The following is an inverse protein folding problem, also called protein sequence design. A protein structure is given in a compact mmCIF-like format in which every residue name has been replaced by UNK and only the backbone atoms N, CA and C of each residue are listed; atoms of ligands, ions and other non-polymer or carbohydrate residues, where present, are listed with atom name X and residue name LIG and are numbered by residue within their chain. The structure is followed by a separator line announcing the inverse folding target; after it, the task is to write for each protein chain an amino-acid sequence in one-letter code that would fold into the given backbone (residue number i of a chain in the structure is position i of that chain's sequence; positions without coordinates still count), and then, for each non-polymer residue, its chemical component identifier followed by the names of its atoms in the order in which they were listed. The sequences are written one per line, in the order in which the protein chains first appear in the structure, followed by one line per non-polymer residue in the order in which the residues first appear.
data_IF_339747753051
#
_entry.id   IF_339747753051
#
_cell.length_a   1.000
_cell.length_b   1.000
_cell.length_c   1.000
_cell.angle_alpha   90.00
_cell.angle_beta   90.00
_cell.angle_gamma   90.00
#
_symmetry.space_group_name_H-M   'P 1'
#
loop_
_entity.id
_entity.type
_entity.pdbx_description
1 polymer ?
#
# COMPACT_ATOMS: atom_id res chain seq x y z
N UNK A 1 -25.47 -12.29 -20.04
CA UNK A 1 -26.97 -12.37 -19.64
C UNK A 1 -26.64 -11.29 -17.55
N UNK A 2 -25.90 -11.45 -17.07
CA UNK A 2 -25.94 -11.17 -15.61
C UNK A 2 -25.40 -9.70 -15.70
N UNK A 3 -24.30 -9.00 -16.49
CA UNK A 3 -23.94 -7.86 -16.92
C UNK A 3 -25.22 -6.83 -17.09
N UNK A 4 -26.31 -7.30 -17.73
CA UNK A 4 -27.06 -6.39 -18.18
C UNK A 4 -28.13 -5.93 -17.17
N UNK A 5 -28.48 -7.12 -16.04
CA UNK A 5 -29.44 -6.55 -14.49
C UNK A 5 -28.35 -5.88 -13.65
N UNK A 6 -27.09 -5.17 -13.62
CA UNK A 6 -26.59 -4.64 -12.74
C UNK A 6 -26.22 -3.39 -13.04
N UNK A 7 -26.22 -2.76 -14.42
CA UNK A 7 -25.30 -1.97 -15.28
C UNK A 7 -25.75 -0.68 -14.10
N UNK A 8 -27.11 -0.61 -13.88
CA UNK A 8 -27.57 1.00 -12.80
C UNK A 8 -26.47 0.76 -11.70
N UNK A 9 -26.07 -0.37 -11.21
CA UNK A 9 -25.68 -0.52 -9.30
C UNK A 9 -23.47 -0.34 -9.85
N UNK A 10 -23.51 -0.59 -11.05
CA UNK A 10 -21.87 -0.71 -12.08
C UNK A 10 -22.03 0.77 -11.82
N UNK A 11 -22.70 1.63 -12.90
CA UNK A 11 -22.55 3.25 -13.02
C UNK A 11 -22.83 3.84 -11.60
N UNK A 12 -23.36 3.24 -10.57
CA UNK A 12 -23.41 4.15 -9.11
C UNK A 12 -22.19 3.96 -8.84
N UNK A 13 -21.82 3.14 -8.45
CA UNK A 13 -20.69 2.07 -7.85
C UNK A 13 -19.43 3.37 -8.68
N UNK A 14 -19.15 3.53 -9.80
CA UNK A 14 -18.25 4.45 -10.67
C UNK A 14 -18.21 5.37 -10.60
N UNK A 15 -19.86 6.40 -10.75
CA UNK A 15 -19.83 7.80 -10.39
C UNK A 15 -19.22 8.00 -9.05
N UNK A 16 -19.98 6.68 -8.04
CA UNK A 16 -19.39 7.58 -6.17
C UNK A 16 -17.99 7.34 -6.16
N UNK A 17 -17.20 6.05 -6.74
CA UNK A 17 -15.82 6.12 -6.46
C UNK A 17 -15.06 7.07 -7.68
N UNK A 18 -15.64 7.85 -8.53
CA UNK A 18 -15.20 9.25 -9.00
C UNK A 18 -15.03 10.17 -8.32
N UNK A 19 -16.68 10.29 -7.73
CA UNK A 19 -16.67 11.45 -6.30
C UNK A 19 -15.40 11.63 -5.24
N UNK A 20 -15.16 10.40 -4.59
CA UNK A 20 -14.38 9.99 -3.95
C UNK A 20 -12.97 10.75 -4.03
N UNK A 21 -12.60 9.74 -5.10
CA UNK A 21 -11.03 10.47 -6.08
C UNK A 21 -11.45 12.02 -6.16
N UNK A 22 -12.07 12.42 -6.63
CA UNK A 22 -12.33 13.98 -6.94
C UNK A 22 -12.35 14.54 -5.40
N UNK A 23 -12.63 14.60 -4.67
CA UNK A 23 -12.45 14.86 -3.19
C UNK A 23 -11.40 14.30 -2.69
N UNK A 24 -10.51 13.36 -2.75
CA UNK A 24 -9.49 12.91 -2.32
C UNK A 24 -8.73 14.25 -2.94
N UNK A 25 -8.31 13.96 -4.27
CA UNK A 25 -7.31 15.22 -5.26
C UNK A 25 -7.84 16.25 -5.13
N UNK A 26 -9.10 16.93 -4.83
CA UNK A 26 -8.88 18.24 -4.81
C UNK A 26 -9.03 19.12 -3.66
N UNK A 27 -9.22 17.81 -2.69
CA UNK A 27 -9.10 18.28 -1.05
C UNK A 27 -8.30 17.97 -0.70
N UNK A 28 -7.94 16.90 -0.06
CA UNK A 28 -7.10 15.91 0.46
C UNK A 28 -5.68 16.18 0.23
N UNK A 29 -5.77 15.77 -0.77
CA UNK A 29 -3.79 16.24 -1.77
C UNK A 29 -3.28 17.69 -1.49
N UNK A 30 -3.94 18.43 -1.72
CA UNK A 30 -3.63 19.99 -1.74
C UNK A 30 -3.49 20.44 -0.16
N UNK A 31 -4.31 19.63 0.72
CA UNK A 31 -4.21 20.23 2.52
C UNK A 31 -2.96 19.26 2.85
N UNK A 32 -2.49 18.10 2.33
CA UNK A 32 -1.86 16.88 2.93
C UNK A 32 0.37 17.60 3.52
N UNK A 33 0.17 18.62 1.99
CA UNK A 33 1.71 19.06 2.08
C UNK A 33 1.74 20.15 3.54
N UNK A 34 0.46 20.64 3.62
CA UNK A 34 0.41 21.87 4.61
C UNK A 34 0.15 20.99 6.09
N UNK A 35 -0.08 20.01 6.20
CA UNK A 35 -0.63 19.22 7.41
C UNK A 35 1.06 18.43 7.68
N UNK A 36 1.83 17.65 6.80
CA UNK A 36 2.97 17.34 6.73
C UNK A 36 3.62 18.34 7.05
N UNK A 37 3.97 19.61 6.87
CA UNK A 37 4.80 20.76 7.00
C UNK A 37 4.61 21.16 8.35
N UNK A 38 3.35 21.14 9.07
CA UNK A 38 2.88 21.86 10.06
C UNK A 38 3.33 20.20 11.37
N UNK A 39 3.31 19.01 11.34
CA UNK A 39 3.91 17.88 11.60
C UNK A 39 5.23 18.35 11.88
N UNK A 40 5.73 18.44 10.64
CA UNK A 40 7.24 18.55 10.60
C UNK A 40 7.83 20.06 11.32
N UNK A 41 7.21 21.26 11.77
CA UNK A 41 7.24 22.02 12.47
C UNK A 41 6.89 21.58 14.32
N UNK A 42 6.39 21.10 14.31
CA UNK A 42 5.85 20.67 15.93
C UNK A 42 6.77 20.07 16.07
N UNK A 43 7.28 19.03 15.30
CA UNK A 43 8.50 18.27 16.13
C UNK A 43 9.67 18.73 16.61
N UNK A 44 10.32 19.71 15.14
CA UNK A 44 11.40 20.82 15.45
C UNK A 44 11.48 21.57 16.42
N UNK A 45 10.11 22.17 17.04
CA UNK A 45 9.95 22.98 17.55
C UNK A 45 9.81 22.27 19.62
N UNK A 46 9.07 20.89 20.10
CA UNK A 46 9.70 20.48 20.42
C UNK A 46 11.20 19.99 20.92
N UNK A 47 12.14 20.30 19.73
CA UNK A 47 14.00 19.66 20.11
C UNK A 47 13.75 17.89 19.90
N UNK A 48 12.43 17.52 19.10
CA UNK A 48 12.26 16.04 18.93
C UNK A 48 13.54 15.74 17.59
N UNK A 49 14.16 16.72 17.27
CA UNK A 49 14.90 16.55 16.09
C UNK A 49 16.04 15.25 15.70
N UNK A 50 16.57 15.37 16.49
CA UNK A 50 17.03 13.64 16.96
C UNK A 50 16.90 12.61 16.93
N UNK A 51 15.61 12.34 16.46
CA UNK A 51 14.87 11.37 16.80
C UNK A 51 14.52 11.21 14.76
N UNK A 52 14.66 12.23 14.16
CA UNK A 52 14.92 12.47 12.88
C UNK A 52 15.86 11.00 12.25
N UNK A 53 17.36 11.45 12.88
CA UNK A 53 17.62 10.09 12.25
C UNK A 53 17.40 8.68 12.58
N UNK A 54 16.42 8.55 13.65
CA UNK A 54 16.10 7.29 14.01
C UNK A 54 14.75 6.67 12.70
N UNK A 55 14.42 8.02 12.35
CA UNK A 55 13.15 7.61 11.45
C UNK A 55 13.89 7.33 9.93
N UNK A 56 15.12 7.80 9.79
CA UNK A 56 15.41 7.50 8.25
C UNK A 56 15.80 5.95 8.50
N UNK A 57 16.53 5.42 9.35
CA UNK A 57 16.81 3.68 9.90
C UNK A 57 15.51 3.33 9.54
N UNK A 58 14.58 3.56 10.36
CA UNK A 58 13.04 2.85 10.16
C UNK A 58 12.97 3.12 8.78
N UNK A 59 12.95 3.97 7.77
CA UNK A 59 12.40 3.94 6.46
C UNK A 59 13.28 2.94 5.64
N UNK A 60 14.58 3.16 5.98
CA UNK A 60 15.59 2.52 5.00
C UNK A 60 15.29 0.80 5.28
N UNK A 61 15.30 0.39 7.00
CA UNK A 61 14.64 -0.94 7.13
C UNK A 61 13.14 -1.63 6.74
N UNK A 62 12.45 -0.86 6.52
CA UNK A 62 10.99 -0.92 5.70
C UNK A 62 11.07 -1.16 4.30
N UNK A 63 12.25 -0.44 3.75
CA UNK A 63 11.95 -0.28 2.30
C UNK A 63 12.93 -1.43 1.95
N UNK A 64 13.76 -1.85 2.63
CA UNK A 64 14.85 -3.73 2.81
C UNK A 64 13.69 -4.44 2.60
N UNK A 65 12.43 -4.46 3.90
CA UNK A 65 11.70 -5.39 3.98
C UNK A 65 11.14 -5.79 3.09
N UNK A 66 10.33 -4.60 2.48
CA UNK A 66 9.73 -4.61 0.90
C UNK A 66 10.76 -5.30 -0.19
N UNK A 67 11.60 -5.10 -0.11
CA UNK A 67 12.52 -5.66 -1.30
C UNK A 67 12.40 -7.42 -0.86
N UNK A 68 12.78 -7.50 0.17
CA UNK A 68 12.90 -8.82 0.53
C UNK A 68 11.09 -9.57 0.49
N UNK A 69 10.18 -8.70 0.96
CA UNK A 69 9.45 -9.59 0.02
C UNK A 69 8.67 -9.63 -1.15
N UNK A 70 9.57 -8.49 -2.02
CA UNK A 70 8.78 -8.41 -3.43
C UNK A 70 9.55 -9.83 -3.98
N UNK A 71 10.74 -10.13 -3.40
CA UNK A 71 11.42 -11.60 -4.17
C UNK A 71 10.78 -12.65 -3.23
N UNK A 72 10.39 -12.52 -2.14
CA UNK A 72 9.68 -13.49 -1.76
C UNK A 72 8.56 -14.11 -2.74
N UNK A 73 7.73 -12.86 -3.22
CA UNK A 73 6.59 -13.02 -3.82
C UNK A 73 6.85 -13.77 -5.41
N UNK A 74 8.44 -12.96 -5.90
CA UNK A 74 8.41 -13.58 -7.54
C UNK A 74 9.27 -15.41 -7.17
N UNK A 75 9.52 -15.46 -6.30
CA UNK A 75 9.98 -16.96 -5.92
C UNK A 75 8.29 -17.69 -6.03
N UNK A 76 7.70 -17.22 -4.96
CA UNK A 76 5.95 -18.32 -4.61
C UNK A 76 5.60 -17.88 -5.44
N UNK A 77 6.00 -17.47 -6.65
CA UNK A 77 5.11 -16.71 -8.20
C UNK A 77 5.73 -18.17 -9.26
N UNK A 78 7.18 -18.26 -8.95
CA UNK A 78 7.86 -19.00 -10.25
C UNK A 78 7.82 -20.31 -9.01
N UNK A 79 7.68 -20.52 -8.21
CA UNK A 79 7.35 -22.20 -7.50
C UNK A 79 5.85 -22.93 -8.06
N UNK A 80 4.78 -21.80 -8.00
CA UNK A 80 3.41 -21.93 -7.79
C UNK A 80 3.30 -22.64 -9.57
N UNK A 81 3.69 -21.28 -10.42
CA UNK A 81 3.30 -21.35 -11.80
C UNK A 81 4.31 -22.58 -12.83
N UNK A 82 5.26 -22.62 -12.20
CA UNK A 82 6.44 -23.63 -12.49
C UNK A 82 7.22 -23.24 -13.86
N UNK A 83 7.22 -21.33 -14.04
CA UNK A 83 7.86 -20.61 -14.84
C UNK A 83 8.97 -19.59 -14.27
N UNK A 84 9.65 -19.36 -14.74
CA UNK A 84 10.78 -18.24 -14.05
C UNK A 84 9.91 -16.79 -14.05
N UNK A 85 9.95 -16.18 -13.07
CA UNK A 85 9.19 -14.74 -12.32
C UNK A 85 9.96 -13.95 -13.08
N UNK A 86 11.54 -14.16 -13.61
CA UNK A 86 12.13 -13.08 -13.08
C UNK A 86 11.96 -12.44 -14.45
N UNK A 87 11.31 -13.45 -15.60
CA UNK A 87 10.44 -12.86 -17.07
C UNK A 87 9.46 -11.98 -16.90
N UNK A 88 9.01 -11.50 -15.60
CA UNK A 88 8.07 -10.94 -15.63
C UNK A 88 8.96 -9.73 -14.71
N UNK A 89 9.31 -9.93 -13.66
CA UNK A 89 10.08 -9.08 -12.39
C UNK A 89 11.09 -8.14 -13.44
N UNK A 90 12.13 -8.45 -14.12
CA UNK A 90 12.57 -7.54 -14.87
C UNK A 90 12.47 -6.46 -15.73
N UNK A 91 10.92 -6.66 -16.24
CA UNK A 91 10.38 -5.49 -16.86
C UNK A 91 9.60 -4.85 -16.15
N UNK A 92 9.72 -4.52 -14.65
CA UNK A 92 8.71 -4.05 -13.74
C UNK A 92 9.57 -2.70 -13.45
N UNK A 93 10.87 -2.66 -13.55
CA UNK A 93 11.61 -1.20 -12.84
C UNK A 93 10.72 0.26 -13.13
N UNK A 94 10.29 0.25 -14.88
CA UNK A 94 9.67 1.20 -15.05
C UNK A 94 8.24 1.41 -14.13
N UNK A 95 7.16 0.24 -14.26
CA UNK A 95 6.02 0.38 -12.97
C UNK A 95 6.80 0.72 -11.99
N UNK A 96 7.95 0.20 -11.35
CA UNK A 96 8.35 0.52 -9.78
C UNK A 96 8.59 1.74 -9.71
N UNK A 97 9.70 2.54 -10.56
CA UNK A 97 9.59 4.22 -10.28
C UNK A 97 8.32 4.86 -10.58
N UNK A 98 7.52 4.80 -11.41
CA UNK A 98 6.68 5.12 -11.52
C UNK A 98 5.41 4.92 -10.91
N UNK A 99 5.16 4.18 -9.64
CA UNK A 99 4.51 4.19 -8.33
C UNK A 99 5.28 4.91 -7.15
N UNK A 100 6.49 4.90 -7.18
CA UNK A 100 7.28 5.68 -6.51
C UNK A 100 7.27 7.04 -6.49
N UNK A 101 6.89 7.52 -7.53
CA UNK A 101 6.83 8.82 -8.09
C UNK A 101 5.60 9.67 -7.95
N UNK A 102 4.53 8.42 -8.80
CA UNK A 102 2.98 8.40 -8.20
C UNK A 102 2.03 8.66 -7.22
N UNK A 103 2.77 7.70 -5.99
CA UNK A 103 2.56 7.29 -4.92
C UNK A 103 0.61 6.66 -5.07
N UNK A 104 0.85 6.00 -6.12
CA UNK A 104 -0.90 5.61 -6.40
C UNK A 104 -0.72 4.63 -7.53
N UNK A 105 -1.31 3.24 -6.96
CA UNK A 105 -1.81 1.95 -8.02
C UNK A 105 -2.39 2.15 -8.86
N UNK A 106 -3.12 3.13 -8.42
CA UNK A 106 -4.44 3.50 -9.78
C UNK A 106 -3.59 4.38 -11.37
N UNK A 107 -2.90 5.10 -10.54
CA UNK A 107 -2.00 6.03 -11.61
C UNK A 107 -0.95 5.32 -12.27
N UNK A 108 -0.38 4.51 -11.66
CA UNK A 108 0.47 3.39 -12.11
C UNK A 108 0.00 2.59 -13.31
N UNK A 109 -1.26 2.03 -13.10
CA UNK A 109 -1.74 0.77 -13.59
C UNK A 109 -1.52 0.41 -15.09
N UNK A 110 -1.40 1.48 -15.95
CA UNK A 110 -1.49 1.86 -17.80
C UNK A 110 0.22 1.30 -17.73
N UNK A 111 1.32 1.78 -16.70
CA UNK A 111 2.27 1.09 -16.90
C UNK A 111 3.15 0.23 -16.75
N UNK A 112 2.43 -0.43 -15.44
CA UNK A 112 1.73 -2.00 -15.36
C UNK A 112 1.56 -3.11 -16.11
N UNK A 113 0.50 -2.62 -17.02
CA UNK A 113 0.32 -2.84 -18.17
C UNK A 113 0.80 -3.25 -19.01
N UNK A 114 1.94 -1.84 -19.29
CA UNK A 114 2.49 -2.06 -20.52
C UNK A 114 3.99 -3.30 -20.41
N UNK A 115 4.53 -3.01 -19.03
CA UNK A 115 5.77 -3.95 -18.05
C UNK A 115 5.24 -5.49 -18.52
N UNK A 116 4.04 -6.02 -18.14
CA UNK A 116 3.42 -7.19 -18.38
C UNK A 116 3.46 -7.90 -19.67
N UNK A 117 2.83 -6.93 -20.60
CA UNK A 117 2.86 -7.49 -21.94
C UNK A 117 4.10 -7.52 -22.29
N UNK A 118 5.23 -7.19 -22.18
CA UNK A 118 6.37 -7.20 -22.78
C UNK A 118 6.87 -8.79 -21.92
N UNK A 119 6.62 -9.42 -21.27
CA UNK A 119 6.84 -10.56 -20.72
C UNK A 119 6.01 -11.93 -21.81
N UNK A 120 7.11 -12.74 -22.19
CA UNK A 120 6.65 -13.79 -22.72
C UNK A 120 5.65 -14.67 -22.22
N UNK A 121 5.58 -14.95 -20.38
CA UNK A 121 4.64 -15.80 -19.73
C UNK A 121 3.56 -15.65 -19.74
N UNK A 122 3.33 -14.32 -19.51
CA UNK A 122 1.52 -13.59 -19.15
C UNK A 122 0.59 -13.53 -20.16
N UNK A 123 -0.22 -14.11 -20.63
CA UNK A 123 -1.51 -13.73 -21.34
C UNK A 123 -1.66 -12.41 -20.93
N UNK A 124 -2.29 -11.75 -22.52
CA UNK A 124 -2.82 -10.21 -22.47
C UNK A 124 -4.01 -10.30 -21.16
N UNK A 125 -5.08 -11.17 -21.36
CA UNK A 125 -5.71 -11.42 -21.11
C UNK A 125 -6.22 -11.68 -19.42
N UNK A 126 -5.56 -12.41 -18.68
CA UNK A 126 -4.94 -12.29 -17.42
C UNK A 126 -4.68 -11.19 -17.06
N UNK A 127 -3.66 -10.45 -17.69
CA UNK A 127 -2.80 -9.14 -17.47
C UNK A 127 -3.97 -7.96 -17.31
N UNK A 128 -5.06 -7.90 -18.15
CA UNK A 128 -6.24 -7.02 -18.41
C UNK A 128 -7.08 -7.28 -17.42
N UNK A 129 -7.28 -8.60 -17.08
CA UNK A 129 -8.29 -8.60 -15.45
C UNK A 129 -7.15 -8.25 -14.53
N UNK A 130 -6.18 -9.66 -14.14
CA UNK A 130 -5.66 -9.46 -12.86
C UNK A 130 -4.88 -8.46 -12.46
N UNK A 131 -4.37 -7.09 -12.85
CA UNK A 131 -3.45 -6.04 -12.83
C UNK A 131 -4.48 -4.71 -12.02
N UNK A 132 -5.81 -4.69 -13.03
CA UNK A 132 -6.87 -3.68 -12.49
C UNK A 132 -7.55 -4.38 -11.08
N UNK A 133 -7.64 -5.43 -11.01
CA UNK A 133 -8.05 -6.14 -9.59
C UNK A 133 -7.19 -6.10 -8.53
N UNK A 134 -5.68 -6.25 -8.92
CA UNK A 134 -4.78 -6.24 -8.02
C UNK A 134 -4.32 -4.94 -7.43
N UNK A 135 -4.57 -4.21 -8.47
CA UNK A 135 -4.31 -2.70 -8.16
C UNK A 135 -4.67 -1.69 -7.14
N UNK A 136 -6.22 -2.59 -7.02
CA UNK A 136 -7.08 -2.27 -5.45
C UNK A 136 -7.04 -2.98 -4.19
N UNK A 137 -6.70 -4.53 -4.35
CA UNK A 137 -6.96 -5.39 -3.24
C UNK A 137 -5.49 -5.71 -3.20
N UNK A 138 -4.32 -5.57 -3.61
CA UNK A 138 -3.42 -5.98 -3.37
C UNK A 138 -2.34 -4.49 -2.38
N UNK A 139 -2.27 -4.57 -1.24
CA UNK A 139 -1.20 -3.45 -0.49
C UNK A 139 -0.36 -3.93 0.30
N UNK A 140 0.45 -4.91 0.03
CA UNK A 140 0.88 -5.77 0.95
C UNK A 140 2.19 -4.78 1.70
N UNK A 141 2.64 -3.98 0.54
CA UNK A 141 3.94 -2.93 1.00
C UNK A 141 3.52 -1.73 1.73
N UNK A 142 2.27 -1.58 1.66
CA UNK A 142 1.76 -0.64 2.48
C UNK A 142 1.45 -1.21 3.78
N UNK A 143 0.90 -2.20 3.53
CA UNK A 143 0.45 -2.89 5.33
C UNK A 143 2.08 -3.26 6.12
N UNK A 144 3.20 -3.22 4.99
CA UNK A 144 4.32 -3.90 5.74
C UNK A 144 4.85 -2.47 6.49
N UNK A 145 4.50 -1.05 5.77
CA UNK A 145 5.32 -0.12 5.99
C UNK A 145 4.08 0.53 7.35
N UNK A 146 2.79 0.37 7.08
CA UNK A 146 2.04 0.69 8.14
C UNK A 146 2.44 -0.09 9.61
N UNK A 147 2.39 -1.55 9.68
CA UNK A 147 2.62 -2.15 10.65
C UNK A 147 4.03 -2.26 11.19
N UNK A 148 5.21 -1.48 10.65
CA UNK A 148 6.84 -1.80 11.01
C UNK A 148 6.62 0.13 11.55
N UNK A 149 6.15 1.40 11.20
CA UNK A 149 5.84 2.62 11.57
C UNK A 149 5.19 2.69 13.39
N UNK A 150 4.01 1.86 12.73
CA UNK A 150 3.08 1.66 14.57
C UNK A 150 4.00 1.13 15.31
N UNK A 151 5.06 -0.28 15.12
CA UNK A 151 5.60 0.17 15.99
C UNK A 151 6.93 0.70 16.60
N UNK A 152 7.60 1.12 15.60
CA UNK A 152 8.36 2.22 15.72
C UNK A 152 8.18 3.49 16.15
N UNK A 153 7.25 4.08 16.02
CA UNK A 153 6.58 5.07 16.51
C UNK A 153 6.06 4.92 18.15
N UNK A 154 5.22 3.42 18.11
CA UNK A 154 4.97 3.56 19.66
C UNK A 154 6.26 3.14 20.46
N UNK A 155 7.30 2.17 19.88
CA UNK A 155 8.43 2.27 20.82
C UNK A 155 8.99 3.85 21.03
N UNK A 156 9.35 4.62 20.16
CA UNK A 156 9.47 6.21 20.18
C UNK A 156 9.00 7.01 21.19
N UNK A 157 7.55 6.86 21.61
CA UNK A 157 7.15 7.64 22.07
C UNK A 157 6.73 6.83 23.80
N UNK A 158 6.76 5.42 23.69
CA UNK A 158 6.30 4.85 25.10
C UNK A 158 7.55 4.15 25.44
N UNK A 159 8.61 4.13 24.70
CA UNK A 159 9.62 3.38 25.40
C UNK A 159 9.55 1.42 24.92
N UNK A 160 8.60 1.03 24.98
CA UNK A 160 8.23 -0.02 24.74
C UNK A 160 7.53 -0.54 23.86
N UNK A 161 7.21 -1.87 22.82
CA UNK A 161 6.56 -2.23 21.64
C UNK A 161 5.11 -2.27 22.11
N UNK A 162 4.03 -2.29 21.08
CA UNK A 162 2.68 -2.59 21.48
C UNK A 162 2.38 -3.71 22.08
N UNK A 163 1.46 -3.96 22.81
CA UNK A 163 0.92 -5.21 23.31
C UNK A 163 0.93 -6.46 21.53
N UNK A 164 1.49 -7.23 21.73
CA UNK A 164 1.54 -8.55 20.54
C UNK A 164 -0.34 -8.99 20.38
N UNK A 165 -0.84 -8.65 21.62
CA UNK A 165 -2.31 -9.16 21.11
C UNK A 165 -2.85 -7.94 19.62
N UNK A 166 -2.89 -6.74 20.57
CA UNK A 166 -3.30 -5.60 19.53
C UNK A 166 -2.76 -5.39 18.56
N UNK A 167 -1.54 -5.63 18.00
CA UNK A 167 -0.27 -6.07 16.99
C UNK A 167 -1.05 -6.76 15.99
N UNK A 168 -0.98 -7.70 16.62
CA UNK A 168 -2.15 -9.48 16.01
C UNK A 168 -3.37 -8.85 15.18
N UNK A 169 -4.18 -7.93 16.14
CA UNK A 169 -5.86 -7.56 15.93
C UNK A 169 -5.83 -6.40 14.83
N UNK A 170 -4.41 -5.63 14.85
CA UNK A 170 -4.37 -4.37 14.48
C UNK A 170 -3.41 -4.83 12.83
N UNK A 171 -2.95 -6.40 12.62
CA UNK A 171 -2.46 -6.62 11.18
C UNK A 171 -3.50 -7.21 10.43
N UNK A 172 -4.78 -7.69 10.91
CA UNK A 172 -6.24 -8.24 10.50
C UNK A 172 -6.60 -7.69 9.72
N UNK A 173 -7.20 -6.59 11.16
CA UNK A 173 -8.35 -5.51 10.76
C UNK A 173 -7.34 -4.34 9.35
N UNK A 174 -5.80 -4.29 9.22
CA UNK A 174 -5.32 -3.54 8.43
C UNK A 174 -5.45 -4.07 7.29
N UNK A 175 -5.25 -5.35 6.99
CA UNK A 175 -5.38 -6.30 6.00
C UNK A 175 -6.44 -5.83 5.27
N UNK A 176 -7.66 -6.38 6.12
CA UNK A 176 -9.22 -5.89 5.57
C UNK A 176 -9.92 -4.35 5.29
N UNK A 177 -9.17 -3.32 6.29
CA UNK A 177 -9.18 -2.11 5.60
C UNK A 177 -8.42 -1.80 4.20
N UNK A 178 -7.37 -2.16 4.19
CA UNK A 178 -6.70 -1.96 2.78
C UNK A 178 -6.93 -2.71 1.79
N UNK A 179 -8.08 -3.47 1.59
CA UNK A 179 -8.92 -3.95 0.45
C UNK A 179 -9.82 -3.13 -0.05
N UNK A 180 -10.75 -2.31 1.35
CA UNK A 180 -10.78 -1.01 0.95
C UNK A 180 -10.35 0.40 0.87
N UNK A 181 -9.55 0.32 1.25
CA UNK A 181 -8.61 1.88 1.15
C UNK A 181 -8.31 2.11 -0.43
N UNK A 182 -8.61 3.61 -0.59
CA UNK A 182 -8.53 4.15 -2.09
C UNK A 182 -7.33 4.15 -2.37
N UNK A 183 -6.66 3.56 -3.73
CA UNK A 183 -5.06 3.31 -4.23
C UNK A 183 -5.22 4.95 -4.92
N UNK A 184 -4.34 5.81 -3.26
CA UNK A 184 -4.15 7.42 -3.75
C UNK A 184 -2.96 7.56 -2.89
N UNK A 185 -2.35 8.81 -2.49
CA UNK A 185 -1.64 9.05 -1.75
C UNK A 185 -2.04 8.86 -0.12
N UNK A 186 -0.78 8.16 0.63
CA UNK A 186 -1.65 7.77 2.30
C UNK A 186 -2.95 7.63 2.52
N UNK A 187 -3.68 6.79 1.63
CA UNK A 187 -5.12 6.49 1.59
C UNK A 187 -5.17 5.22 2.76
N UNK A 188 -4.38 3.99 2.67
CA UNK A 188 -3.64 2.92 3.81
C UNK A 188 -4.02 4.12 5.13
N UNK A 189 -2.95 4.73 5.61
CA UNK A 189 -2.70 5.44 6.38
C UNK A 189 -3.60 5.77 7.40
N UNK A 190 -4.55 6.63 6.85
CA UNK A 190 -5.62 7.36 6.76
C UNK A 190 -6.72 6.18 7.18
N UNK A 191 -6.99 5.71 6.20
CA UNK A 191 -8.21 4.21 6.90
C UNK A 191 -7.85 3.69 8.27
N UNK A 192 -6.27 3.61 8.43
CA UNK A 192 -5.89 2.55 9.54
C UNK A 192 -6.28 3.72 10.72
N UNK A 193 -5.81 4.50 11.03
CA UNK A 193 -5.51 5.61 11.87
C UNK A 193 -6.85 5.68 12.55
N UNK A 194 -7.96 5.82 12.20
CA UNK A 194 -9.36 5.18 13.08
C UNK A 194 -9.43 4.11 13.98
N UNK A 195 -8.81 2.94 13.77
CA UNK A 195 -8.49 2.10 14.82
C UNK A 195 -7.56 1.46 15.16
N UNK A 196 -6.33 2.50 15.14
CA UNK A 196 -5.13 2.51 15.73
C UNK A 196 -5.59 3.38 17.11
N UNK A 197 -6.24 3.83 17.09
CA UNK A 197 -6.81 5.05 18.38
C UNK A 197 -7.60 3.77 19.53
N UNK A 198 -8.38 2.91 18.94
CA UNK A 198 -9.33 2.07 19.87
C UNK A 198 -8.48 0.62 19.96
N UNK A 199 -7.36 0.71 19.51
CA UNK A 199 -6.83 -1.25 19.59
C UNK A 199 -5.32 -0.87 20.08
N UNK A 200 -4.41 0.06 19.24
CA UNK A 200 -3.21 0.60 20.08
C UNK A 200 -2.94 1.21 21.16
N UNK A 201 -3.49 2.43 20.84
CA UNK A 201 -3.26 3.34 21.74
C UNK A 201 -4.60 3.76 22.46
N UNK A 202 -5.59 2.92 22.91
CA UNK A 202 -6.74 2.49 23.80
C UNK A 202 -6.49 3.03 25.30
N UNK A 203 -4.89 3.16 25.99
CA UNK A 203 -5.08 3.06 27.40
C UNK A 203 -4.22 4.85 27.28
N UNK A 204 -4.12 5.63 25.97
CA UNK A 204 -3.61 6.46 26.12
C UNK A 204 -3.87 7.44 26.18
N UNK A 205 -3.30 9.16 26.40
CA UNK A 205 -3.63 10.44 26.62
C UNK A 205 -4.40 10.79 25.26
N UNK A 206 -5.04 11.36 25.30
CA UNK A 206 -5.60 12.05 23.46
C UNK A 206 -4.92 12.90 22.96
N UNK A 207 -3.95 13.99 23.91
CA UNK A 207 -2.56 14.39 23.32
C UNK A 207 -1.47 13.59 22.79
N UNK A 208 -1.43 12.63 23.70
CA UNK A 208 -0.52 11.53 22.47
C UNK A 208 -0.88 10.79 21.45
N UNK A 209 -2.18 10.26 21.64
CA UNK A 209 -3.18 9.76 20.46
C UNK A 209 -2.60 11.08 18.92
N UNK A 210 -2.87 11.99 19.15
CA UNK A 210 -3.14 12.88 18.22
C UNK A 210 -1.22 13.26 17.50
N UNK A 211 -0.21 13.57 18.50
CA UNK A 211 1.15 12.99 18.31
C UNK A 211 1.57 12.27 18.09
N UNK A 212 1.01 11.01 17.74
CA UNK A 212 1.25 9.62 17.45
C UNK A 212 0.76 9.97 15.98
N UNK A 213 -0.47 10.24 15.92
CA UNK A 213 -1.74 10.16 13.94
C UNK A 213 -0.43 11.47 13.18
N UNK A 214 0.25 12.03 13.92
CA UNK A 214 0.79 13.44 13.46
C UNK A 214 2.49 12.59 12.87
N UNK A 215 3.03 12.47 13.82
CA UNK A 215 4.17 11.63 13.69
C UNK A 215 4.36 10.22 12.56
N UNK A 216 2.87 9.31 12.60
CA UNK A 216 2.90 8.14 11.67
C UNK A 216 2.89 8.86 10.23
N UNK A 217 1.77 10.01 9.86
CA UNK A 217 1.29 10.28 9.07
C UNK A 217 2.44 11.42 8.47
N UNK A 218 3.27 11.91 8.70
CA UNK A 218 4.19 12.46 8.39
C UNK A 218 5.66 11.54 7.51
N UNK A 219 5.74 10.59 8.64
CA UNK A 219 6.60 9.61 7.84
C UNK A 219 6.23 8.72 6.93
N UNK A 220 5.06 8.32 7.19
CA UNK A 220 4.35 7.60 5.89
C UNK A 220 4.00 8.30 4.64
N UNK A 221 4.03 9.50 4.64
CA UNK A 221 3.81 10.73 3.35
C UNK A 221 5.30 9.82 2.43
N UNK A 222 6.60 10.17 3.49
CA UNK A 222 7.37 9.68 2.71
C UNK A 222 8.35 8.53 2.16
N UNK A 223 7.22 7.66 2.85
CA UNK A 223 7.50 6.01 2.68
C UNK A 223 6.42 5.55 1.55
N UNK A 224 5.22 6.07 1.37
CA UNK A 224 4.19 5.32 0.64
C UNK A 224 4.82 5.14 -0.79
N UNK A 225 5.43 5.79 -1.39
CA UNK A 225 5.88 5.62 -2.78
C UNK A 225 6.47 4.36 -2.96
N UNK A 226 7.24 4.03 -2.14
CA UNK A 226 8.03 2.49 -1.42
C UNK A 226 7.01 1.33 -1.60
N UNK A 227 6.00 1.86 -0.65
CA UNK A 227 4.86 0.94 -0.08
C UNK A 227 4.47 0.64 -1.43
N UNK A 228 3.65 2.07 -2.49
CA UNK A 228 2.92 1.74 -3.40
C UNK A 228 3.87 1.15 -4.68
N UNK A 229 5.30 0.95 -5.07
CA UNK A 229 6.63 0.50 -6.04
C UNK A 229 5.95 -0.96 -5.43
N UNK A 230 6.18 -1.43 -4.43
CA UNK A 230 6.22 -3.00 -3.63
C UNK A 230 5.09 -3.40 -4.17
N UNK A 231 3.65 -3.33 -4.07
CA UNK A 231 2.33 -3.55 -4.29
C UNK A 231 2.34 -3.68 -5.79
N UNK A 232 2.84 -2.56 -6.76
CA UNK A 232 2.60 -2.42 -8.27
C UNK A 232 3.62 -3.47 -8.67
N UNK A 233 4.48 -3.69 -8.25
CA UNK A 233 5.71 -4.86 -8.58
C UNK A 233 5.14 -6.23 -8.58
N UNK A 234 4.58 -6.46 -7.19
CA UNK A 234 4.48 -7.85 -6.48
C UNK A 234 2.78 -7.95 -7.10
N UNK A 235 1.80 -7.26 -7.84
CA UNK A 235 0.82 -7.88 -8.99
C UNK A 235 1.37 -8.04 -10.04
N UNK A 236 2.27 -8.14 -10.35
CA UNK A 236 2.84 -8.62 -11.61
C UNK A 236 3.19 -10.42 -11.18
N UNK A 237 3.61 -10.96 -9.65
CA UNK A 237 3.94 -11.61 -9.48
C UNK A 237 2.78 -12.61 -9.74
N UNK A 238 1.47 -11.88 -8.88
CA UNK A 238 0.11 -12.22 -8.51
C UNK A 238 -0.48 -12.54 -10.35
N UNK A 239 -0.24 -11.73 -11.09
CA UNK A 239 -0.42 -12.26 -12.30
C UNK A 239 -0.60 -13.52 -12.81
N UNK A 240 0.76 -13.54 -12.56
CA UNK A 240 1.77 -14.77 -13.14
C UNK A 240 0.85 -15.98 -12.76
N UNK A 241 0.66 -16.23 -11.24
CA UNK A 241 0.22 -17.00 -10.36
C UNK A 241 -1.21 -17.67 -11.03
N UNK A 242 -2.27 -16.23 -11.10
CA UNK A 242 -3.60 -16.00 -11.79
C UNK A 242 -3.24 -16.77 -13.44
N UNK A 243 -2.64 -16.37 -14.01
CA UNK A 243 -2.62 -16.96 -15.18
C UNK A 243 -2.19 -18.52 -15.22
N UNK A 244 -1.78 -19.01 -14.43
CA UNK A 244 -0.91 -20.53 -14.47
C UNK A 244 -2.57 -21.08 -13.75
N UNK A 245 -3.20 -20.47 -12.63
CA UNK A 245 -4.36 -20.77 -12.17
C UNK A 245 -5.77 -21.21 -13.39
N UNK A 246 -5.76 -19.99 -14.34
CA UNK A 246 -6.51 -19.98 -15.42
C UNK A 246 -6.47 -21.48 -16.12
N UNK A 247 -5.31 -21.30 -16.72
CA UNK A 247 -4.64 -22.40 -17.45
C UNK A 247 -5.40 -24.05 -17.13
N UNK A 248 -4.85 -24.08 -15.71
CA UNK A 248 -5.40 -24.98 -15.13
C UNK A 248 -6.65 -25.44 -15.24
N UNK A 249 -7.83 -24.46 -15.04
CA UNK A 249 -9.01 -24.79 -15.03
C UNK A 249 -9.87 -24.71 -16.20
N UNK A 250 -8.96 -24.46 -17.90
CA UNK A 250 -9.52 -24.45 -19.16
C UNK A 250 -10.50 -23.07 -19.31
N UNK A 251 -10.03 -22.02 -18.71
CA UNK A 251 -10.78 -20.95 -18.15
C UNK A 251 -9.76 -19.28 -18.87
N UNK A 252 -8.69 -19.78 -19.74
CA UNK A 252 -8.03 -18.86 -20.46
C UNK A 252 -7.71 -19.60 -21.99
#
# INVERSE_FOLDING_TARGET
MVWTRFKSLANFLEKFQTMILTIVRKVLLPILPFFVGSNFALITYKGQLGQMQTFIWVVLLIVLCQFVWMFIMYVIASIYSRRNGWLVAKYYPKAYFTALGTMSSAATLPFALECIAESPIVKKDTADFALPLFSNLHLCGSVIAEMSLVSAVYYMMFGCLPNMYSMLLFAVLACVIAIGSPGVPGGLNMSCITILGSIILVDQAPEAMVEFFGIMTAIYTIQDGFGTACNVTTDGALALMTDKYLAKKNLA
#
